data_IF_628749304879
#
_entry.id   IF_628749304879
#
_cell.length_a   1.000
_cell.length_b   1.000
_cell.length_c   1.000
_cell.angle_alpha   90.00
_cell.angle_beta   90.00
_cell.angle_gamma   90.00
#
_symmetry.space_group_name_H-M   'P 1'
#
loop_
_entity.id
_entity.type
_entity.pdbx_description
1 polymer ?
#
# COMPACT_ATOMS: atom_id res chain seq x y z
N UNK A 1 45.73 -4.97 2.46
CA UNK A 1 44.74 -6.59 2.48
C UNK A 1 43.44 -6.10 3.34
N UNK A 2 43.40 -4.96 4.18
CA UNK A 2 42.43 -5.30 4.78
C UNK A 2 41.23 -4.05 4.66
N UNK A 3 41.62 -2.83 3.44
CA UNK A 3 40.51 -2.42 2.72
C UNK A 3 40.10 -2.61 2.03
N UNK A 4 40.43 -4.22 1.51
CA UNK A 4 39.33 -4.41 -0.30
C UNK A 4 38.06 -4.95 0.42
N UNK A 5 38.47 -5.81 1.67
CA UNK A 5 37.14 -6.08 2.68
C UNK A 5 36.18 -5.27 2.89
N UNK A 6 36.56 -4.36 3.45
CA UNK A 6 35.57 -3.52 4.43
C UNK A 6 34.90 -2.85 3.47
N UNK A 7 35.20 -2.55 1.06
CA UNK A 7 34.55 -2.13 0.79
C UNK A 7 33.42 -3.33 -0.05
N UNK A 8 33.65 -4.50 -0.28
CA UNK A 8 33.01 -5.42 -0.32
C UNK A 8 31.75 -5.82 0.45
N UNK A 9 32.19 -5.52 1.91
CA UNK A 9 31.02 -5.36 2.85
C UNK A 9 30.18 -4.36 2.73
N UNK A 10 30.71 -3.21 2.23
CA UNK A 10 30.03 -1.68 2.59
C UNK A 10 29.03 -2.15 1.65
N UNK A 11 29.87 -2.62 0.38
CA UNK A 11 28.97 -2.61 -1.16
C UNK A 11 27.95 -4.24 -0.70
N UNK A 12 28.11 -4.84 0.08
CA UNK A 12 26.68 -5.68 0.61
C UNK A 12 25.85 -5.23 0.74
N UNK A 13 26.44 -4.39 2.01
CA UNK A 13 25.22 -4.03 2.73
C UNK A 13 24.66 -2.57 2.68
N UNK A 14 25.18 -2.09 1.46
CA UNK A 14 23.98 -0.91 0.62
C UNK A 14 23.40 -1.90 -0.47
N UNK A 15 23.38 -2.87 -0.79
CA UNK A 15 22.63 -3.63 -1.66
C UNK A 15 21.56 -4.05 -0.74
N UNK A 16 21.61 -4.57 0.43
CA UNK A 16 20.52 -4.70 1.37
C UNK A 16 19.31 -3.67 1.85
N UNK A 17 19.91 -2.78 1.70
CA UNK A 17 19.26 -1.25 1.50
C UNK A 17 18.57 -0.22 0.17
N UNK A 18 18.48 -1.28 -0.66
CA UNK A 18 18.35 -0.81 -1.92
C UNK A 18 17.06 -2.16 -2.22
N UNK A 19 16.96 -3.07 -1.39
CA UNK A 19 15.88 -4.10 -1.54
C UNK A 19 14.76 -3.06 -0.66
N UNK A 20 13.96 -1.72 -1.19
CA UNK A 20 12.88 -1.28 -0.96
C UNK A 20 12.32 -2.64 -1.20
N UNK A 21 11.47 -3.02 0.01
CA UNK A 21 10.51 -4.45 0.54
C UNK A 21 8.83 -3.68 -0.34
N UNK A 22 9.16 -3.50 -1.74
CA UNK A 22 8.19 -3.20 -2.47
C UNK A 22 7.85 -4.02 -3.25
N UNK A 23 7.99 -5.32 -3.47
CA UNK A 23 7.70 -6.27 -3.99
C UNK A 23 6.78 -7.52 -3.37
N UNK A 24 5.84 -6.82 -2.95
CA UNK A 24 4.81 -7.83 -2.57
C UNK A 24 3.06 -7.06 -2.96
N UNK A 25 2.98 -7.08 -4.42
CA UNK A 25 2.54 -6.08 -4.98
C UNK A 25 1.23 -6.94 -5.74
N UNK A 26 0.43 -7.78 -4.57
CA UNK A 26 -0.22 -8.51 -5.08
C UNK A 26 -1.64 -7.60 -4.66
N UNK A 27 -2.20 -6.84 -5.43
CA UNK A 27 -3.39 -5.66 -5.38
C UNK A 27 -4.96 -6.54 -4.95
N UNK A 28 -5.21 -6.44 -4.04
CA UNK A 28 -6.36 -6.96 -3.23
C UNK A 28 -7.86 -6.49 -3.56
N UNK A 29 -7.75 -5.57 -3.79
CA UNK A 29 -9.25 -4.93 -4.81
C UNK A 29 -8.98 -5.00 -6.38
N UNK A 30 -10.05 -4.79 -6.68
CA UNK A 30 -10.43 -4.40 -8.28
C UNK A 30 -9.91 -2.88 -9.08
N UNK A 31 -9.38 -2.47 -9.94
CA UNK A 31 -10.08 -0.75 -10.65
C UNK A 31 -11.12 -1.06 -10.80
N UNK A 32 -12.19 -1.17 -10.32
CA UNK A 32 -13.67 -1.17 -10.73
C UNK A 32 -14.15 1.16 -10.42
N UNK A 33 -13.16 1.29 -9.74
CA UNK A 33 -13.62 2.62 -9.58
C UNK A 33 -14.00 3.04 -8.23
N UNK A 34 -14.39 1.84 -7.61
CA UNK A 34 -15.15 2.17 -6.10
C UNK A 34 -14.27 2.46 -5.06
N UNK A 35 -13.18 1.42 -5.03
CA UNK A 35 -12.04 2.10 -4.07
C UNK A 35 -10.73 3.08 -4.66
N UNK A 36 -10.35 3.57 -3.63
CA UNK A 36 -9.21 4.72 -4.25
C UNK A 36 -7.59 3.89 -3.81
N UNK A 37 -6.63 3.56 -4.25
CA UNK A 37 -5.41 2.95 -4.13
C UNK A 37 -4.51 4.08 -3.28
N UNK A 38 -4.63 3.51 -2.15
CA UNK A 38 -3.88 4.50 -1.45
C UNK A 38 -2.32 4.14 -1.41
N UNK A 39 -1.29 4.59 -1.03
CA UNK A 39 0.54 4.31 -0.49
C UNK A 39 1.04 5.49 -0.07
N UNK A 40 2.12 5.27 0.10
CA UNK A 40 3.30 6.24 1.02
C UNK A 40 3.45 7.32 0.23
N UNK A 41 3.15 7.06 -1.18
CA UNK A 41 3.29 8.37 -1.73
C UNK A 41 2.61 9.11 -2.20
N UNK A 42 1.34 8.53 -2.52
CA UNK A 42 0.04 9.56 -2.55
C UNK A 42 -1.08 10.08 -1.03
N UNK A 43 -0.75 9.23 -0.04
CA UNK A 43 -1.57 9.66 0.65
C UNK A 43 -1.74 10.75 1.66
N UNK A 44 -0.91 11.34 1.54
CA UNK A 44 -0.75 12.41 1.96
C UNK A 44 -1.53 13.69 1.49
N UNK A 45 -1.43 13.65 -0.11
CA UNK A 45 -2.17 14.65 -0.96
C UNK A 45 -3.41 14.21 -1.11
N UNK A 46 -3.77 13.10 -1.13
CA UNK A 46 -5.35 12.75 -1.55
C UNK A 46 -5.78 12.54 0.18
N UNK A 47 -5.23 12.82 1.71
CA UNK A 47 -6.01 12.82 2.52
C UNK A 47 -6.20 13.97 3.39
N UNK A 48 -5.26 14.91 3.30
CA UNK A 48 -5.44 16.19 3.90
C UNK A 48 -5.52 17.23 3.12
N UNK A 49 -6.68 18.19 4.07
CA UNK A 49 -7.03 19.23 3.63
C UNK A 49 -8.45 19.02 2.42
N UNK A 50 -9.44 18.25 2.89
CA UNK A 50 -10.61 17.70 2.66
C UNK A 50 -11.69 18.07 3.11
N UNK A 51 -12.81 18.31 2.69
CA UNK A 51 -14.18 18.37 3.51
C UNK A 51 -15.02 17.02 3.26
N UNK A 52 -14.40 15.98 2.83
CA UNK A 52 -14.77 14.79 2.92
C UNK A 52 -14.28 14.10 3.80
N UNK A 53 -15.90 12.86 4.42
CA UNK A 53 -14.92 12.06 5.57
C UNK A 53 -14.16 10.77 4.63
N UNK A 54 -13.39 10.25 5.23
CA UNK A 54 -12.74 9.01 4.37
C UNK A 54 -12.70 7.90 5.56
N UNK A 55 -12.88 6.62 4.69
CA UNK A 55 -12.61 5.64 5.53
C UNK A 55 -11.85 4.54 4.66
N UNK A 56 -10.47 4.29 5.36
CA UNK A 56 -9.64 4.05 5.16
C UNK A 56 -9.67 2.63 5.63
N UNK A 57 -8.83 1.39 4.85
CA UNK A 57 -8.65 0.01 5.42
C UNK A 57 -6.66 -0.06 4.60
N UNK A 58 -6.28 0.11 6.04
CA UNK A 58 -4.73 -0.37 5.87
C UNK A 58 -4.81 -1.60 6.39
N UNK A 59 -3.93 -2.40 5.35
CA UNK A 59 -3.86 -3.94 5.18
C UNK A 59 -2.39 -3.82 4.60
N UNK A 60 -2.37 -5.46 4.37
CA UNK A 60 -1.22 -6.20 3.94
C UNK A 60 -2.01 -7.40 2.62
N UNK A 61 -1.26 -7.48 1.51
CA UNK A 61 -1.48 -8.42 0.60
C UNK A 61 -1.72 -9.92 0.57
N UNK A 62 -0.78 -10.19 1.54
CA UNK A 62 -0.61 -11.30 1.69
C UNK A 62 -1.28 -12.09 3.13
N UNK A 63 -1.98 -11.21 3.89
CA UNK A 63 -2.87 -11.09 4.72
C UNK A 63 -3.78 -11.87 4.89
N UNK A 64 -4.40 -13.51 5.02
CA UNK A 64 -5.25 -14.24 5.08
C UNK A 64 -6.64 -13.49 5.83
N UNK A 65 -6.77 -12.39 6.89
CA UNK A 65 -7.54 -11.92 6.89
C UNK A 65 -7.83 -10.98 6.08
N UNK A 66 -7.32 -10.11 5.75
CA UNK A 66 -7.80 -9.04 4.42
C UNK A 66 -8.42 -9.52 3.33
N UNK A 67 -7.37 -10.71 3.22
CA UNK A 67 -7.99 -11.45 1.60
C UNK A 67 -9.47 -11.71 2.04
N UNK A 68 -10.06 -12.34 3.10
CA UNK A 68 -11.25 -12.68 3.35
C UNK A 68 -12.62 -11.76 3.41
N UNK A 69 -11.49 -10.63 3.83
CA UNK A 69 -12.61 -9.16 4.22
C UNK A 69 -12.60 -8.59 3.08
N UNK A 70 -12.00 -8.25 1.66
CA UNK A 70 -11.78 -7.46 0.86
C UNK A 70 -13.05 -7.00 -0.05
N UNK A 71 -13.81 -8.68 -0.62
CA UNK A 71 -15.25 -8.87 -1.06
C UNK A 71 -16.18 -7.39 0.02
N UNK A 72 -16.12 -8.01 1.37
CA UNK A 72 -16.79 -6.73 2.08
C UNK A 72 -16.72 -5.48 1.92
N UNK A 73 -15.41 -5.03 1.98
CA UNK A 73 -14.85 -3.83 1.71
C UNK A 73 -15.40 -2.48 0.46
N UNK A 74 -15.49 -4.22 -0.67
CA UNK A 74 -15.40 -3.39 -2.33
C UNK A 74 -17.02 -3.03 -2.14
N UNK A 75 -17.80 -3.95 -1.39
CA UNK A 75 -19.51 -4.06 -1.34
C UNK A 75 -19.67 -2.60 -0.87
N UNK A 76 -18.89 -2.51 0.32
CA UNK A 76 -19.31 -1.21 1.41
C UNK A 76 -19.12 0.08 0.46
N UNK A 77 -17.48 -0.24 -0.31
CA UNK A 77 -17.87 1.23 -1.58
C UNK A 77 -18.64 1.18 -2.59
N UNK A 78 -19.04 0.14 -2.67
CA UNK A 78 -20.26 0.08 -4.09
C UNK A 78 -21.71 1.04 -3.45
N UNK A 79 -22.07 0.34 -2.13
CA UNK A 79 -22.98 1.26 -1.45
C UNK A 79 -22.87 2.63 -1.17
N UNK A 80 -21.43 2.57 -0.71
CA UNK A 80 -21.09 4.39 -0.30
C UNK A 80 -21.74 5.08 -1.53
N UNK A 81 -20.79 4.65 -2.51
CA UNK A 81 -21.38 5.75 -4.23
C UNK A 81 -22.14 5.88 -4.36
N UNK A 82 -23.48 5.31 -3.91
CA UNK A 82 -24.48 5.76 -4.10
C UNK A 82 -25.55 6.24 -3.13
N UNK A 83 -24.44 6.76 -1.99
CA UNK A 83 -25.25 7.80 -1.06
C UNK A 83 -24.65 9.29 -1.33
N UNK A 84 -25.06 9.82 -2.67
CA UNK A 84 -25.06 11.07 -2.86
C UNK A 84 -25.86 11.69 -1.90
N UNK A 85 -25.96 12.34 -0.64
CA UNK A 85 -26.07 13.48 0.11
C UNK A 85 -26.45 14.40 -0.71
#
# INVERSE_FOLDING_TARGET
>A
MHFIAALLFFGLLDLCLLSDDDEFADDLFDADGYVIRLNYRNFDELMYNRSNAFIVLFYASYCGHCMRFAPNYQALARDLAGMNG
#
